data_IF_966444497764
#
_entry.id   IF_966444497764
#
_cell.length_a   1.000
_cell.length_b   1.000
_cell.length_c   1.000
_cell.angle_alpha   90.00
_cell.angle_beta   90.00
_cell.angle_gamma   90.00
#
_symmetry.space_group_name_H-M   'P 1'
#
loop_
_entity.id
_entity.type
_entity.pdbx_description
1 polymer ?
#
# COMPACT_ATOMS: atom_id res chain seq x y z
N UNK A 1 -16.83 -9.61 -28.22
CA UNK A 1 -16.51 -8.74 -27.38
C UNK A 1 -15.44 -8.10 -28.21
N UNK A 2 -15.55 -6.86 -27.83
CA UNK A 2 -14.09 -5.91 -28.91
C UNK A 2 -12.85 -5.67 -27.66
N UNK A 3 -11.90 -5.41 -28.42
CA UNK A 3 -10.87 -5.06 -27.67
C UNK A 3 -10.97 -3.42 -27.45
N UNK A 4 -11.15 -3.15 -26.69
CA UNK A 4 -10.47 -1.61 -26.27
C UNK A 4 -9.50 -1.57 -25.46
N UNK A 5 -8.71 -0.35 -25.23
CA UNK A 5 -8.14 0.48 -24.56
C UNK A 5 -8.36 1.31 -24.07
N UNK A 6 -7.65 1.68 -22.22
CA UNK A 6 -8.29 2.71 -21.80
C UNK A 6 -6.74 2.88 -21.02
N UNK A 7 -6.54 4.36 -21.25
CA UNK A 7 -5.08 4.80 -20.83
C UNK A 7 -5.68 5.96 -19.85
N UNK A 8 -4.92 5.71 -18.41
CA UNK A 8 -5.03 6.94 -17.22
C UNK A 8 -4.08 8.04 -17.16
N UNK A 9 -4.11 8.93 -18.37
CA UNK A 9 -3.03 10.14 -18.32
C UNK A 9 -2.64 10.89 -17.06
N UNK A 10 -3.96 11.49 -16.78
CA UNK A 10 -3.54 12.72 -15.55
C UNK A 10 -4.79 12.71 -14.65
N UNK A 11 -4.92 13.31 -13.73
CA UNK A 11 -5.83 13.95 -12.57
C UNK A 11 -5.62 15.40 -12.40
N UNK A 12 -6.40 16.29 -12.35
CA UNK A 12 -6.62 17.52 -11.87
C UNK A 12 -7.70 18.03 -10.77
N UNK A 13 -7.20 19.13 -10.04
CA UNK A 13 -7.80 19.73 -9.03
C UNK A 13 -8.34 19.14 -8.19
N UNK A 14 -7.75 17.64 -7.77
CA UNK A 14 -7.72 16.74 -6.75
C UNK A 14 -8.32 16.90 -5.59
N UNK A 15 -9.54 17.09 -4.85
CA UNK A 15 -9.36 17.55 -3.71
C UNK A 15 -7.99 17.18 -2.62
N UNK A 16 -7.72 18.10 -1.92
CA UNK A 16 -7.14 17.53 -0.52
C UNK A 16 -7.81 16.91 0.42
N UNK A 17 -7.27 15.52 0.55
CA UNK A 17 -7.67 14.91 1.63
C UNK A 17 -6.48 14.89 3.04
N UNK A 18 -5.54 15.35 2.90
CA UNK A 18 -4.57 15.63 3.76
C UNK A 18 -3.92 16.52 4.31
N UNK A 19 -4.01 16.68 6.18
CA UNK A 19 -3.67 17.94 6.77
C UNK A 19 -2.01 18.19 6.68
N UNK A 20 -1.46 17.08 5.96
CA UNK A 20 0.62 17.56 5.54
C UNK A 20 0.32 17.09 4.15
N UNK A 21 0.93 17.98 3.58
CA UNK A 21 0.73 17.73 1.58
C UNK A 21 1.65 16.88 1.22
N UNK A 22 0.64 15.31 0.98
CA UNK A 22 1.25 14.82 0.35
C UNK A 22 -0.14 13.90 -0.51
N UNK A 23 -0.35 14.39 -1.18
CA UNK A 23 -1.57 13.97 -2.33
C UNK A 23 -0.52 12.87 -3.38
N UNK A 24 -0.87 11.81 -2.62
CA UNK A 24 0.03 10.71 -3.74
C UNK A 24 -0.77 9.37 -4.34
N UNK A 25 -1.49 10.15 -5.54
CA UNK A 25 -2.60 9.80 -5.76
C UNK A 25 -2.54 8.38 -6.66
N UNK A 26 -3.46 7.24 -6.70
CA UNK A 26 -3.76 6.13 -7.56
C UNK A 26 -4.83 5.99 -8.56
N UNK A 27 -5.35 5.51 -9.69
CA UNK A 27 -6.34 5.34 -10.01
C UNK A 27 -6.99 3.87 -10.22
N UNK A 28 -7.98 4.08 -9.60
CA UNK A 28 -8.60 2.44 -9.87
C UNK A 28 -9.70 2.59 -11.20
N UNK A 29 -9.62 1.55 -11.95
CA UNK A 29 -10.68 1.47 -13.10
C UNK A 29 -11.43 0.34 -12.50
N UNK A 30 -12.87 0.26 -12.69
CA UNK A 30 -13.51 -0.56 -12.43
C UNK A 30 -14.47 -1.05 -13.81
N UNK A 31 -14.29 -1.95 -14.51
CA UNK A 31 -15.41 -2.63 -15.25
C UNK A 31 -15.67 -4.19 -15.10
N UNK A 32 -17.55 -4.40 -14.94
CA UNK A 32 -18.00 -5.59 -15.12
C UNK A 32 -17.20 -6.21 -13.44
N UNK A 33 -16.27 -7.38 -13.84
CA UNK A 33 -15.57 -8.09 -12.50
C UNK A 33 -14.40 -7.55 -12.84
N UNK A 34 -13.86 -6.62 -13.47
CA UNK A 34 -12.09 -6.20 -13.62
C UNK A 34 -12.10 -5.34 -12.75
N UNK A 35 -11.09 -5.41 -12.04
CA UNK A 35 -10.26 -3.90 -11.38
C UNK A 35 -8.85 -3.74 -12.15
N UNK A 36 -8.37 -2.19 -12.78
CA UNK A 36 -7.25 -2.20 -13.15
C UNK A 36 -6.83 -0.76 -12.31
N UNK A 37 -5.68 -0.80 -12.00
CA UNK A 37 -4.69 0.21 -10.70
C UNK A 37 -3.97 0.39 -11.15
N UNK A 38 -3.72 1.95 -11.46
CA UNK A 38 -2.07 2.60 -11.91
C UNK A 38 -1.41 2.24 -10.62
N UNK A 39 -0.04 2.44 -11.04
CA UNK A 39 1.06 2.97 -9.44
C UNK A 39 0.33 4.56 -9.08
N UNK A 40 1.06 4.11 -7.75
CA UNK A 40 1.08 5.66 -7.38
C UNK A 40 2.10 6.68 -7.68
N UNK A 41 1.25 8.10 -7.82
CA UNK A 41 2.43 9.29 -8.51
C UNK A 41 2.53 9.70 -6.84
N UNK A 42 3.95 9.70 -6.64
CA UNK A 42 4.65 10.35 -5.54
C UNK A 42 5.41 11.39 -5.93
N UNK A 43 4.51 12.25 -6.46
CA UNK A 43 5.31 13.16 -6.53
C UNK A 43 4.50 14.63 -5.98
N UNK A 44 4.05 14.61 -4.92
CA UNK A 44 3.36 14.71 -4.00
C UNK A 44 2.04 16.44 -4.40
N UNK A 45 1.66 15.67 -5.52
CA UNK A 45 0.43 16.49 -5.99
C UNK A 45 0.44 17.65 -7.01
N UNK A 46 1.73 17.78 -7.25
CA UNK A 46 2.46 18.55 -8.11
C UNK A 46 1.94 18.35 -10.15
N UNK A 47 2.48 17.13 -10.37
CA UNK A 47 1.76 17.38 -11.32
C UNK A 47 1.33 15.70 -11.98
N UNK A 48 0.35 15.22 -11.54
CA UNK A 48 -0.43 13.88 -11.23
C UNK A 48 -0.50 13.37 -12.68
N UNK A 49 0.36 12.76 -13.38
CA UNK A 49 0.74 11.79 -14.93
C UNK A 49 0.54 10.50 -14.17
N UNK A 50 0.11 9.99 -14.63
CA UNK A 50 0.11 8.05 -14.67
C UNK A 50 0.55 8.07 -16.06
N UNK A 51 0.22 7.98 -17.50
CA UNK A 51 0.38 7.40 -18.30
C UNK A 51 0.74 5.65 -18.85
N UNK A 52 -0.39 5.07 -17.54
CA UNK A 52 -0.58 3.65 -18.13
C UNK A 52 -1.64 3.17 -18.30
N UNK A 53 -1.65 2.37 -19.88
CA UNK A 53 -2.54 1.91 -20.52
C UNK A 53 -3.00 0.46 -20.24
N UNK A 54 -4.08 -0.07 -19.82
CA UNK A 54 -4.62 -0.98 -19.52
C UNK A 54 -5.89 -1.15 -20.61
N UNK A 55 -5.35 -2.68 -21.15
CA UNK A 55 -6.44 -3.60 -21.95
C UNK A 55 -7.62 -3.78 -21.63
N UNK A 56 -8.95 -3.15 -22.23
CA UNK A 56 -10.07 -3.96 -21.28
C UNK A 56 -10.88 -4.63 -22.27
N UNK A 57 -11.61 -5.47 -22.22
CA UNK A 57 -12.75 -6.11 -23.01
C UNK A 57 -13.76 -5.33 -23.24
N UNK A 58 -14.02 -4.73 -23.77
CA UNK A 58 -15.22 -3.83 -24.08
C UNK A 58 -16.57 -5.05 -24.50
N UNK A 59 -17.52 -4.70 -23.29
CA UNK A 59 -18.93 -5.34 -23.78
C UNK A 59 -20.02 -4.79 -24.09
N UNK A 60 -20.37 -4.85 -25.08
CA UNK A 60 -21.39 -4.43 -25.66
C UNK A 60 -23.02 -3.70 -25.27
N UNK A 61 -22.98 -4.40 -24.14
CA UNK A 61 -24.15 -4.39 -23.01
C UNK A 61 -23.46 -2.94 -21.90
N UNK A 62 -22.42 -3.29 -21.72
CA UNK A 62 -22.02 -1.85 -20.46
C UNK A 62 -21.61 -0.84 -21.30
N UNK A 63 -22.10 -0.05 -20.91
CA UNK A 63 -21.74 1.18 -21.11
C UNK A 63 -21.00 2.50 -20.40
N UNK A 64 -20.47 1.58 -19.20
CA UNK A 64 -20.20 2.79 -17.97
C UNK A 64 -18.97 2.02 -17.76
N UNK A 65 -17.71 2.89 -17.56
CA UNK A 65 -16.08 2.92 -16.48
C UNK A 65 -17.52 3.45 -15.01
N UNK A 66 -16.39 2.90 -13.91
CA UNK A 66 -16.15 3.53 -12.56
C UNK A 66 -15.29 3.77 -12.04
N UNK A 67 -14.76 5.25 -12.26
CA UNK A 67 -13.17 5.39 -11.74
C UNK A 67 -13.31 5.64 -10.57
N UNK A 68 -12.41 5.14 -9.73
CA UNK A 68 -11.54 5.50 -7.97
C UNK A 68 -10.66 6.48 -8.27
N UNK A 69 -10.34 7.65 -7.93
CA UNK A 69 -9.35 8.12 -7.11
C UNK A 69 -9.01 7.86 -5.66
N UNK A 70 -7.64 7.40 -5.41
CA UNK A 70 -7.73 6.97 -4.00
C UNK A 70 -6.28 8.16 -3.52
N UNK A 71 -5.97 8.33 -2.62
CA UNK A 71 -4.73 8.74 -2.25
C UNK A 71 -4.02 7.79 -1.14
N UNK A 72 -2.73 7.38 -1.68
CA UNK A 72 -1.58 6.30 -1.17
C UNK A 72 -1.76 6.77 0.35
N UNK A 73 -1.91 6.04 1.00
CA UNK A 73 -1.52 6.60 2.78
C UNK A 73 -0.87 5.16 3.38
N UNK A 74 0.75 5.88 3.90
CA UNK A 74 1.63 4.73 3.84
C UNK A 74 1.43 4.00 5.15
N UNK A 75 0.57 4.91 6.07
CA UNK A 75 0.01 4.58 7.81
C UNK A 75 -1.26 3.99 8.18
N UNK A 76 -2.44 4.43 7.45
CA UNK A 76 -3.88 4.29 7.51
C UNK A 76 -4.07 3.23 6.26
N UNK A 77 -5.49 3.46 5.79
CA UNK A 77 -5.68 3.06 4.65
C UNK A 77 -6.15 4.07 3.71
N UNK A 78 -5.51 3.90 2.43
CA UNK A 78 -5.17 4.90 1.54
C UNK A 78 -7.10 6.01 1.57
N UNK A 79 -6.45 7.12 1.36
CA UNK A 79 -7.29 8.02 1.48
C UNK A 79 -8.73 7.85 0.18
N UNK A 80 -10.03 7.76 0.37
CA UNK A 80 -10.59 7.96 -0.66
C UNK A 80 -11.13 9.56 -1.24
N UNK A 81 -10.72 9.81 -2.23
CA UNK A 81 -10.67 11.27 -2.93
C UNK A 81 -11.90 11.37 -3.83
N UNK A 82 -12.20 10.49 -4.62
CA UNK A 82 -13.33 10.79 -5.33
C UNK A 82 -13.47 9.50 -6.30
N UNK A 83 -14.95 9.61 -6.88
CA UNK A 83 -15.54 8.59 -7.64
C UNK A 83 -15.90 9.36 -9.02
N UNK A 84 -16.22 8.36 -10.19
CA UNK A 84 -16.55 9.49 -11.48
C UNK A 84 -17.15 8.10 -12.28
N UNK A 85 -18.15 8.43 -13.25
CA UNK A 85 -18.76 7.44 -14.37
C UNK A 85 -18.25 7.90 -15.28
N UNK A 86 -17.92 7.23 -16.29
CA UNK A 86 -17.13 7.44 -18.04
C UNK A 86 -18.07 6.54 -18.43
N UNK A 87 -18.66 7.49 -19.63
CA UNK A 87 -19.64 7.00 -20.62
C UNK A 87 -18.94 6.76 -21.77
N UNK A 88 -19.38 5.18 -22.48
CA UNK A 88 -19.09 4.62 -23.25
C UNK A 88 -19.26 5.25 -24.73
N UNK A 89 -20.53 5.44 -25.01
CA UNK A 89 -21.31 5.87 -25.88
C UNK A 89 -19.85 6.60 -26.70
N UNK A 90 -19.35 7.74 -26.78
CA UNK A 90 -18.55 7.74 -27.75
C UNK A 90 -17.25 6.88 -28.16
N UNK A 91 -16.45 6.21 -27.66
CA UNK A 91 -15.89 5.25 -28.00
C UNK A 91 -16.00 4.22 -28.62
N UNK A 92 -17.65 4.11 -28.51
CA UNK A 92 -17.83 2.72 -29.27
C UNK A 92 -18.40 3.37 -30.50
N UNK A 93 -18.94 4.45 -30.13
CA UNK A 93 -19.54 4.71 -31.60
C UNK A 93 -18.16 5.34 -32.43
N UNK A 94 -17.42 6.49 -32.04
CA UNK A 94 -16.65 7.27 -32.95
C UNK A 94 -15.35 6.21 -33.19
N UNK A 95 -14.68 5.01 -32.12
CA UNK A 95 -13.67 4.33 -31.72
C UNK A 95 -12.66 5.06 -30.76
N UNK A 96 -12.72 5.89 -30.34
CA UNK A 96 -11.91 6.58 -29.24
C UNK A 96 -12.57 8.14 -28.58
N UNK A 97 -12.01 8.52 -27.50
CA UNK A 97 -12.48 9.52 -26.52
C UNK A 97 -11.57 9.38 -25.55
N UNK A 98 -10.51 11.34 -25.89
CA UNK A 98 -9.94 11.83 -24.82
C UNK A 98 -10.40 12.38 -23.92
N UNK A 99 -11.41 12.62 -23.31
CA UNK A 99 -12.43 13.83 -22.26
C UNK A 99 -11.83 13.31 -21.31
N UNK A 100 -11.99 14.60 -20.43
CA UNK A 100 -11.74 14.96 -18.66
C UNK A 100 -13.34 14.09 -18.01
N UNK A 101 -13.10 14.01 -17.01
CA UNK A 101 -14.15 12.96 -16.30
C UNK A 101 -14.78 13.46 -15.09
N UNK A 102 -15.62 14.50 -13.80
CA UNK A 102 -15.33 14.88 -13.11
C UNK A 102 -15.12 13.52 -11.74
N UNK A 103 -15.08 13.94 -10.51
CA UNK A 103 -14.96 13.09 -9.81
C UNK A 103 -16.03 13.72 -8.92
N UNK A 104 -16.76 13.04 -7.81
CA UNK A 104 -17.30 13.41 -6.25
C UNK A 104 -16.87 12.81 -5.19
N UNK A 105 -16.63 13.16 -3.93
CA UNK A 105 -16.33 12.33 -2.89
C UNK A 105 -17.80 11.90 -2.74
N UNK A 106 -17.77 11.26 -1.61
CA UNK A 106 -18.58 9.91 -0.43
C UNK A 106 -20.22 10.90 -0.35
N UNK A 107 -19.88 12.15 -0.34
CA UNK A 107 -21.06 13.52 -0.23
C UNK A 107 -21.58 13.58 -0.95
N UNK A 108 -21.14 13.65 -2.52
CA UNK A 108 -21.11 14.16 -3.86
C UNK A 108 -20.98 15.73 -4.26
N UNK A 109 -19.82 15.54 -3.31
CA UNK A 109 -18.78 17.18 -3.78
C UNK A 109 -17.84 17.26 -4.94
N UNK A 110 -17.79 17.95 -5.36
CA UNK A 110 -16.62 18.35 -6.49
C UNK A 110 -15.32 17.81 -5.89
N UNK A 111 -15.12 16.53 -6.47
CA UNK A 111 -13.35 15.74 -5.66
C UNK A 111 -12.28 15.93 -6.62
N UNK A 112 -12.25 16.79 -8.08
CA UNK A 112 -11.21 16.70 -9.20
C UNK A 112 -11.89 16.26 -10.62
N UNK A 113 -10.83 15.94 -11.44
CA UNK A 113 -11.04 15.37 -12.33
C UNK A 113 -10.05 14.80 -12.87
N UNK A 114 -10.51 13.63 -13.12
CA UNK A 114 -9.49 12.16 -14.07
C UNK A 114 -9.82 12.30 -15.95
N UNK A 115 -8.27 11.97 -16.28
CA UNK A 115 -8.02 12.53 -18.09
C UNK A 115 -8.08 10.76 -18.25
N UNK A 116 -8.85 10.46 -19.02
CA UNK A 116 -8.73 8.74 -19.80
C UNK A 116 -8.88 9.05 -21.04
N UNK A 117 -7.78 8.09 -21.91
CA UNK A 117 -7.57 8.07 -23.33
C UNK A 117 -8.50 6.88 -23.73
N UNK A 118 -9.38 6.69 -24.34
CA UNK A 118 -9.97 5.53 -24.46
C UNK A 118 -9.88 5.20 -25.96
N UNK A 119 -9.80 4.24 -26.39
CA UNK A 119 -9.68 3.59 -27.88
C UNK A 119 -10.84 2.09 -28.02
N UNK A 120 -11.48 2.07 -29.25
CA UNK A 120 -11.88 0.56 -29.70
C UNK A 120 -11.56 0.19 -30.83
N UNK A 121 -10.97 -0.85 -31.09
CA UNK A 121 -10.93 -1.67 -32.19
C UNK A 121 -11.91 -1.51 -33.64
N UNK A 122 -13.53 -1.36 -32.96
CA UNK A 122 -14.64 -2.04 -33.51
C UNK A 122 -15.61 -0.71 -34.24
N UNK A 123 -15.23 0.28 -33.97
CA UNK A 123 -16.42 1.40 -34.13
C UNK A 123 -15.89 1.56 -35.80
N UNK A 124 -15.39 0.97 -36.48
CA UNK A 124 -14.74 0.78 -37.66
C UNK A 124 -16.32 0.19 -38.38
N UNK A 125 -16.53 -0.95 -37.70
CA UNK A 125 -17.72 -1.74 -38.12
C UNK A 125 -19.09 -1.47 -38.50
N UNK A 126 -19.52 -0.40 -37.17
CA UNK A 126 -20.91 0.21 -37.08
C UNK A 126 -20.78 1.61 -38.10
N UNK A 127 -19.89 2.05 -39.23
CA UNK A 127 -19.92 3.21 -39.58
C UNK A 127 -20.21 2.36 -41.03
N UNK A 128 -19.38 1.16 -41.35
CA UNK A 128 -19.92 0.78 -42.61
C UNK A 128 -21.27 0.25 -42.80
N UNK A 129 -22.52 -0.40 -41.25
CA UNK A 129 -23.72 -0.24 -41.38
C UNK A 129 -24.66 0.23 -41.92
N UNK A 130 -24.31 1.79 -41.49
CA UNK A 130 -25.61 2.96 -41.99
C UNK A 130 -24.95 2.90 -43.71
N UNK A 131 -23.97 2.78 -43.84
CA UNK A 131 -23.94 3.59 -45.00
C UNK A 131 -23.94 2.39 -46.23
N UNK A 132 -24.35 1.25 -46.27
CA UNK A 132 -25.01 -0.28 -46.91
C UNK A 132 -26.16 0.36 -47.07
N UNK A 133 -27.32 0.57 -46.60
CA UNK A 133 -28.04 0.59 -46.77
C UNK A 133 -28.55 1.34 -48.48
N UNK A 134 -28.53 1.39 -49.31
CA UNK A 134 -28.72 1.29 -50.76
C UNK A 134 -28.68 0.95 -51.49
N UNK A 135 -29.65 0.08 -51.91
CA UNK A 135 -29.75 -0.56 -53.06
C UNK A 135 -28.38 -1.16 -54.24
N UNK A 136 -28.61 -2.18 -54.39
CA UNK A 136 -29.46 -3.11 -55.48
C UNK A 136 -29.36 -4.65 -55.71
N UNK A 137 -30.16 -5.51 -55.76
CA UNK A 137 -30.61 -6.72 -56.65
C UNK A 137 -29.36 -7.26 -57.10
N UNK A 138 -29.10 -8.59 -57.38
CA UNK A 138 -28.79 -9.47 -57.77
C UNK A 138 -28.25 -11.07 -57.88
N UNK A 139 -28.46 -12.18 -57.93
CA UNK A 139 -28.09 -13.23 -58.36
C UNK A 139 -27.12 -14.36 -57.57
N UNK A 140 -27.53 -14.73 -56.63
CA UNK A 140 -26.32 -16.49 -56.71
C UNK A 140 -26.64 -17.17 -57.83
N UNK A 141 -25.86 -18.36 -58.09
CA UNK A 141 -26.01 -19.62 -57.78
C UNK A 141 -24.21 -19.90 -56.55
N UNK A 142 -24.79 -20.83 -55.66
CA UNK A 142 -24.53 -22.19 -54.44
C UNK A 142 -23.82 -23.29 -56.21
N UNK A 143 -22.72 -24.06 -55.20
CA UNK A 143 -21.61 -24.47 -53.92
C UNK A 143 -21.04 -25.94 -54.52
N UNK A 144 -20.25 -26.08 -53.76
CA UNK A 144 -19.16 -27.94 -53.45
C UNK A 144 -17.84 -28.10 -53.12
N UNK A 145 -17.23 -28.59 -52.37
CA UNK A 145 -17.80 -29.57 -51.45
C UNK A 145 -16.02 -29.93 -51.49
N UNK A 146 -16.10 -30.73 -50.05
CA UNK A 146 -15.09 -31.37 -49.56
C UNK A 146 -14.10 -30.75 -48.61
N UNK A 147 -12.82 -31.40 -48.06
CA UNK A 147 -12.93 -33.41 -47.25
C UNK A 147 -12.88 -32.91 -46.16
N UNK A 148 -13.54 -33.74 -45.71
CA UNK A 148 -13.39 -34.94 -44.50
C UNK A 148 -11.76 -35.12 -44.31
N UNK A 149 -10.99 -35.01 -42.88
CA UNK A 149 -10.44 -36.28 -42.10
C UNK A 149 -10.37 -35.99 -40.67
N UNK A 150 -10.42 -36.81 -39.58
CA UNK A 150 -10.11 -37.59 -39.00
C UNK A 150 -10.23 -38.75 -38.11
N UNK A 151 -9.47 -39.23 -37.96
CA UNK A 151 -9.67 -39.73 -36.32
C UNK A 151 -8.30 -40.22 -35.70
N UNK A 152 -8.53 -39.28 -34.22
CA UNK A 152 -8.53 -40.65 -32.84
C UNK A 152 -8.19 -41.61 -32.41
N UNK A 153 -7.89 -42.14 -31.61
CA UNK A 153 -7.16 -41.98 -30.15
C UNK A 153 -6.45 -42.46 -28.91
N UNK A 154 -6.37 -42.41 -28.16
CA UNK A 154 -6.17 -42.84 -26.87
C UNK A 154 -5.69 -43.04 -25.82
N UNK A 155 -5.82 -42.79 -24.09
CA UNK A 155 -5.77 -42.95 -22.77
C UNK A 155 -3.91 -42.76 -21.92
N UNK A 156 -4.70 -42.05 -20.94
CA UNK A 156 -4.04 -42.11 -19.93
C UNK A 156 -2.92 -42.64 -19.53
N UNK A 157 -1.90 -42.43 -18.47
CA UNK A 157 -2.14 -42.52 -17.12
C UNK A 157 -1.12 -41.30 -16.11
N UNK A 158 -1.44 -41.25 -14.91
CA UNK A 158 -0.80 -40.36 -13.93
C UNK A 158 0.19 -41.55 -12.81
N UNK A 159 1.04 -41.53 -12.27
CA UNK A 159 1.93 -41.74 -11.02
C UNK A 159 2.68 -40.82 -10.18
N UNK A 160 3.10 -41.05 -8.61
CA UNK A 160 2.21 -40.63 -7.61
C UNK A 160 3.09 -39.82 -6.36
N UNK A 161 2.66 -39.63 -5.27
CA UNK A 161 4.22 -39.24 -4.32
C UNK A 161 4.48 -39.95 -3.45
N UNK A 162 5.85 -39.41 -2.67
CA UNK A 162 6.58 -40.10 -1.32
C UNK A 162 6.77 -38.52 -0.60
N UNK A 163 6.76 -38.72 0.69
CA UNK A 163 7.24 -39.54 1.81
C UNK A 163 7.11 -39.03 3.55
N UNK A 164 5.98 -39.04 4.02
CA UNK A 164 6.44 -38.86 5.63
C UNK A 164 7.51 -39.41 6.05
N UNK A 165 8.26 -38.50 7.16
CA UNK A 165 9.21 -39.32 8.23
C UNK A 165 9.17 -38.39 9.37
N UNK A 166 8.70 -39.16 10.12
CA UNK A 166 8.66 -38.98 11.68
C UNK A 166 9.73 -39.08 12.32
N UNK A 167 10.19 -38.06 12.60
CA UNK A 167 11.63 -37.88 13.62
C UNK A 167 10.94 -37.59 15.21
N UNK A 168 10.51 -38.29 16.51
CA UNK A 168 10.27 -37.71 17.49
C UNK A 168 11.68 -37.67 18.29
N UNK A 169 12.06 -36.34 18.56
CA UNK A 169 13.02 -35.96 19.80
C UNK A 169 12.53 -34.99 20.92
N UNK A 170 12.24 -35.48 21.65
CA UNK A 170 12.09 -34.97 23.31
C UNK A 170 12.94 -33.84 23.83
N UNK A 171 12.13 -33.05 23.87
CA UNK A 171 12.76 -31.59 24.28
C UNK A 171 12.67 -31.47 25.58
N UNK A 172 13.71 -31.48 26.54
CA UNK A 172 13.73 -31.47 27.97
C UNK A 172 14.12 -29.99 28.14
N UNK A 173 13.31 -28.86 28.45
CA UNK A 173 13.95 -27.73 28.45
C UNK A 173 15.13 -27.68 29.44
N UNK A 174 16.19 -27.36 29.54
CA UNK A 174 17.16 -26.72 30.69
C UNK A 174 17.42 -24.99 30.76
N UNK A 175 17.05 -24.65 31.83
CA UNK A 175 17.52 -22.93 31.86
C UNK A 175 19.12 -23.05 31.82
N UNK A 176 19.52 -22.41 30.35
CA UNK A 176 20.47 -21.51 30.62
C UNK A 176 20.60 -20.50 31.51
N UNK A 177 20.85 -20.42 33.08
CA UNK A 177 22.02 -18.81 33.41
C UNK A 177 22.98 -18.78 32.66
N UNK A 178 22.43 -17.63 32.90
CA UNK A 178 23.66 -16.23 32.26
C UNK A 178 23.04 -15.28 31.17
N UNK A 179 22.61 -14.27 30.69
CA UNK A 179 22.34 -13.36 29.55
C UNK A 179 23.23 -13.78 28.45
N UNK A 180 23.17 -13.81 27.04
CA UNK A 180 23.94 -13.93 26.24
C UNK A 180 24.55 -12.33 26.00
N UNK A 181 25.52 -11.50 26.21
CA UNK A 181 25.92 -10.54 25.41
C UNK A 181 26.50 -10.74 24.57
N UNK A 182 25.52 -9.97 23.55
CA UNK A 182 25.04 -9.76 22.17
C UNK A 182 26.18 -9.05 21.27
N UNK A 183 27.10 -10.31 20.99
CA UNK A 183 28.06 -9.78 19.70
C UNK A 183 27.23 -9.41 18.36
N UNK A 184 27.55 -8.17 18.13
CA UNK A 184 27.69 -7.85 16.91
C UNK A 184 27.44 -8.89 15.52
N UNK A 185 25.99 -9.18 14.97
CA UNK A 185 25.92 -9.96 13.77
C UNK A 185 25.27 -8.97 12.57
N UNK A 186 26.44 -7.88 12.20
CA UNK A 186 26.25 -7.13 11.13
C UNK A 186 26.94 -7.15 9.88
N UNK A 187 26.53 -7.84 9.08
CA UNK A 187 27.97 -7.60 8.02
C UNK A 187 27.94 -6.39 7.18
N UNK A 188 29.30 -6.21 7.58
CA UNK A 188 29.93 -4.99 7.57
C UNK A 188 29.26 -4.36 6.39
N UNK A 189 29.04 -2.58 6.40
CA UNK A 189 28.08 -1.73 5.53
C UNK A 189 28.95 -1.65 4.49
N UNK A 190 28.85 -1.88 3.08
CA UNK A 190 29.54 -1.12 1.69
C UNK A 190 30.72 0.32 2.52
N UNK A 191 31.71 0.57 2.16
CA UNK A 191 32.67 1.25 2.40
C UNK A 191 32.22 2.35 1.11
N UNK A 192 31.46 3.48 1.87
CA UNK A 192 31.57 4.91 1.07
C UNK A 192 29.98 5.50 1.50
N UNK A 193 29.75 5.71 2.88
CA UNK A 193 28.39 6.61 2.96
C UNK A 193 28.97 7.45 3.93
N UNK A 194 28.02 9.42 3.27
CA UNK A 194 27.94 9.91 4.50
C UNK A 194 27.07 9.64 5.35
N UNK A 195 27.13 10.17 6.27
CA UNK A 195 26.38 8.90 7.80
C UNK A 195 24.89 9.97 7.37
N UNK A 196 24.26 9.66 7.58
CA UNK A 196 22.24 10.04 7.18
C UNK A 196 22.51 11.12 8.77
N UNK A 197 23.10 10.62 9.51
CA UNK A 197 22.68 11.42 10.71
C UNK A 197 23.67 13.05 10.89
N UNK A 198 24.72 12.70 10.21
CA UNK A 198 25.37 13.97 10.77
C UNK A 198 24.92 15.12 9.34
N UNK A 199 24.29 14.54 8.23
CA UNK A 199 23.76 15.34 7.45
C UNK A 199 22.27 16.32 7.86
N UNK A 200 21.63 15.53 8.70
CA UNK A 200 20.28 15.88 8.99
C UNK A 200 19.96 16.65 10.66
N UNK A 201 21.22 16.51 11.08
CA UNK A 201 21.77 17.16 12.89
C UNK A 201 21.17 18.81 12.04
N UNK A 202 21.33 19.20 11.10
CA UNK A 202 21.00 21.11 10.57
C UNK A 202 19.76 21.10 10.42
N UNK A 203 18.81 20.30 10.24
CA UNK A 203 17.62 20.82 9.86
C UNK A 203 16.38 20.95 10.57
N UNK A 204 16.52 22.04 11.47
CA UNK A 204 15.92 22.19 12.86
C UNK A 204 14.40 22.57 12.04
N UNK A 205 14.42 22.86 10.75
CA UNK A 205 13.09 23.43 10.22
C UNK A 205 12.48 22.32 9.63
N UNK A 206 13.16 21.11 9.74
CA UNK A 206 12.31 20.20 8.83
C UNK A 206 11.01 19.81 9.88
N UNK A 207 9.78 19.96 9.07
CA UNK A 207 8.47 19.16 10.08
C UNK A 207 8.27 17.55 9.10
N UNK A 208 8.71 17.56 8.39
CA UNK A 208 8.01 16.35 7.40
C UNK A 208 10.00 15.93 6.58
N UNK A 209 9.66 14.73 6.62
CA UNK A 209 10.75 13.72 6.53
C UNK A 209 10.57 12.30 6.26
N UNK A 210 10.70 12.13 4.24
CA UNK A 210 9.95 11.22 3.65
C UNK A 210 11.17 10.71 2.88
N UNK A 211 11.56 8.99 3.29
CA UNK A 211 13.18 8.67 2.77
C UNK A 211 12.41 7.33 2.98
N UNK A 212 10.95 7.11 2.88
CA UNK A 212 10.48 5.82 1.84
C UNK A 212 11.02 4.86 1.34
N UNK A 213 10.97 3.62 0.91
CA UNK A 213 11.26 2.81 -0.29
C UNK A 213 12.70 3.21 -1.01
N UNK A 214 13.62 3.25 -0.25
CA UNK A 214 15.20 3.52 -0.35
C UNK A 214 15.90 2.31 -0.21
N UNK A 215 17.27 2.24 -0.20
CA UNK A 215 18.54 1.56 0.40
C UNK A 215 19.24 2.10 1.34
N UNK A 216 18.75 2.91 2.07
CA UNK A 216 19.32 3.18 2.80
C UNK A 216 19.29 2.29 4.95
N UNK A 217 20.43 2.59 5.34
CA UNK A 217 21.16 1.71 6.15
C UNK A 217 21.66 2.74 7.43
N UNK A 218 20.85 2.53 8.55
CA UNK A 218 21.75 3.19 9.88
C UNK A 218 21.11 2.49 11.05
N UNK A 219 21.76 3.15 12.33
CA UNK A 219 20.97 2.57 13.75
C UNK A 219 20.54 3.67 14.18
N UNK A 220 18.57 3.18 14.26
CA UNK A 220 17.90 3.96 14.47
C UNK A 220 17.83 4.44 16.33
N UNK A 221 18.35 3.73 16.59
CA UNK A 221 18.50 4.22 18.44
C UNK A 221 19.45 5.40 18.07
N UNK A 222 20.28 6.05 17.35
CA UNK A 222 21.34 6.73 17.11
C UNK A 222 20.86 8.05 16.30
N UNK A 223 20.06 7.66 15.10
CA UNK A 223 19.38 8.44 14.37
C UNK A 223 18.13 9.43 14.29
N UNK A 224 17.16 9.04 15.52
CA UNK A 224 16.19 9.53 16.16
C UNK A 224 16.54 10.74 16.83
N UNK A 225 17.32 10.53 18.10
CA UNK A 225 18.10 11.58 18.68
C UNK A 225 18.44 12.74 18.03
N UNK A 226 18.91 12.83 16.41
CA UNK A 226 19.29 13.87 15.58
C UNK A 226 18.35 14.55 15.34
N UNK A 227 17.20 13.84 14.74
CA UNK A 227 15.87 14.80 14.15
C UNK A 227 14.99 15.36 15.40
N UNK A 228 14.96 16.87 15.00
CA UNK A 228 14.29 17.95 15.69
C UNK A 228 13.24 18.18 14.75
N UNK A 229 12.31 19.00 15.71
CA UNK A 229 10.61 19.50 15.32
C UNK A 229 9.94 18.89 14.09
N UNK A 230 10.15 17.28 13.55
CA UNK A 230 9.31 16.78 12.90
C UNK A 230 8.20 15.89 13.10
N UNK A 231 6.97 16.63 12.62
CA UNK A 231 6.16 16.22 12.98
C UNK A 231 5.48 15.09 11.92
N UNK A 232 6.27 14.38 10.72
CA UNK A 232 5.95 13.58 10.07
C UNK A 232 7.28 12.72 9.51
N UNK A 233 7.46 11.42 9.83
CA UNK A 233 8.99 10.60 9.77
C UNK A 233 8.16 9.75 9.48
N UNK A 234 8.94 9.19 7.92
CA UNK A 234 8.69 8.18 6.83
C UNK A 234 10.12 7.28 6.69
N UNK A 235 10.56 6.37 7.21
CA UNK A 235 11.71 5.51 7.23
C UNK A 235 11.55 4.40 6.55
N UNK A 236 10.25 4.01 5.99
CA UNK A 236 9.97 2.61 5.98
C UNK A 236 10.49 1.96 4.70
N UNK A 237 10.20 1.04 4.47
CA UNK A 237 11.12 0.14 3.09
C UNK A 237 12.45 0.27 3.43
N UNK A 238 13.13 0.04 3.83
CA UNK A 238 14.90 0.64 4.19
C UNK A 238 15.45 -0.21 4.62
N UNK A 239 16.85 0.14 5.39
CA UNK A 239 17.71 -1.27 5.89
C UNK A 239 17.84 -1.36 7.23
N UNK A 240 17.63 0.22 7.37
CA UNK A 240 17.34 0.45 9.26
C UNK A 240 17.78 -0.48 10.33
N UNK A 241 18.66 -0.51 11.13
CA UNK A 241 18.76 -1.54 12.30
C UNK A 241 18.35 -1.02 13.29
N UNK A 242 18.61 -1.65 14.56
CA UNK A 242 18.83 -1.28 15.57
C UNK A 242 17.53 -1.36 16.54
N UNK A 243 17.77 -0.60 17.64
CA UNK A 243 16.35 -0.69 18.35
C UNK A 243 16.50 0.94 19.20
N UNK A 244 14.74 1.27 19.45
CA UNK A 244 14.24 2.49 20.16
C UNK A 244 14.69 1.81 21.84
N UNK A 245 16.00 2.23 22.23
CA UNK A 245 16.44 2.67 23.68
C UNK A 245 16.15 3.91 23.98
N UNK A 246 15.21 4.70 23.64
CA UNK A 246 15.04 6.17 24.37
C UNK A 246 15.12 6.21 25.88
N UNK A 247 15.63 6.76 26.62
CA UNK A 247 16.03 6.97 27.94
C UNK A 247 15.68 8.11 28.48
N UNK A 248 15.12 8.58 29.24
CA UNK A 248 14.79 10.28 29.57
C UNK A 248 16.26 11.13 29.21
N UNK A 249 17.08 10.78 29.05
CA UNK A 249 18.21 11.68 29.16
C UNK A 249 18.84 11.59 27.60
N UNK A 250 18.25 10.81 26.68
CA UNK A 250 18.18 11.09 25.48
C UNK A 250 17.16 11.31 24.51
N UNK A 251 16.08 11.80 25.02
CA UNK A 251 14.81 12.33 24.28
C UNK A 251 15.19 13.53 23.39
N UNK A 252 14.89 12.95 22.10
CA UNK A 252 14.77 14.16 21.19
C UNK A 252 13.72 14.83 21.31
N UNK A 253 13.27 15.97 20.94
CA UNK A 253 12.68 17.13 20.54
C UNK A 253 11.58 16.32 19.52
N UNK A 254 12.46 15.16 19.18
CA UNK A 254 10.91 14.86 18.25
C UNK A 254 9.87 13.42 18.76
N UNK A 255 10.24 13.45 19.99
CA UNK A 255 9.31 12.45 20.76
C UNK A 255 7.84 13.64 20.98
N UNK A 256 8.04 15.08 21.28
CA UNK A 256 7.40 15.80 21.36
C UNK A 256 6.61 16.57 20.07
N UNK A 257 6.71 16.35 19.08
CA UNK A 257 6.62 17.28 17.77
C UNK A 257 5.76 15.72 17.00
N UNK A 258 6.49 14.79 17.21
CA UNK A 258 5.96 13.30 16.04
C UNK A 258 4.21 13.14 16.06
N UNK A 259 3.74 13.50 14.95
CA UNK A 259 2.49 12.90 14.80
C UNK A 259 2.54 11.33 14.06
N UNK A 260 3.66 11.13 13.34
CA UNK A 260 3.28 9.90 11.92
C UNK A 260 4.79 9.49 11.91
N UNK A 261 4.76 8.72 12.56
CA UNK A 261 6.07 7.65 12.78
C UNK A 261 5.71 6.27 11.44
N UNK A 262 6.78 6.07 10.87
CA UNK A 262 6.41 4.82 10.07
C UNK A 262 8.26 4.36 9.87
N UNK A 263 8.14 3.32 10.70
CA UNK A 263 9.23 2.56 10.11
C UNK A 263 9.86 1.29 9.99
N UNK A 264 7.97 1.01 9.20
CA UNK A 264 7.83 -0.37 8.82
C UNK A 264 8.90 -0.93 8.03
N UNK A 265 8.92 -2.71 7.44
CA UNK A 265 9.37 -3.13 6.38
C UNK A 265 11.62 -2.59 6.63
N UNK A 266 11.49 -2.56 7.72
CA UNK A 266 13.00 -2.46 8.18
C UNK A 266 13.78 -3.83 8.81
N UNK A 267 14.78 -3.42 9.52
CA UNK A 267 15.82 -4.60 10.33
C UNK A 267 15.73 -4.28 11.45
N UNK A 268 14.59 -3.46 12.32
CA UNK A 268 15.22 -2.99 13.63
C UNK A 268 14.73 -4.51 14.42
N UNK A 269 15.55 -4.33 15.69
CA UNK A 269 15.71 -5.51 16.56
C UNK A 269 15.60 -5.19 17.73
N UNK A 270 15.70 -5.69 18.74
CA UNK A 270 15.92 -5.30 19.97
C UNK A 270 14.56 -5.28 20.71
N UNK A 271 14.56 -4.20 21.93
CA UNK A 271 13.37 -3.67 22.56
C UNK A 271 13.28 -2.13 22.51
N UNK A 272 11.97 -2.04 21.90
CA UNK A 272 11.55 -0.50 21.38
C UNK A 272 10.96 0.03 21.68
N UNK A 273 10.76 -0.54 22.91
CA UNK A 273 9.65 0.71 23.97
C UNK A 273 10.71 0.47 25.48
N UNK A 274 11.06 0.68 25.70
CA UNK A 274 11.40 0.86 27.33
C UNK A 274 10.59 2.12 28.07
N UNK A 275 9.92 0.51 29.49
CA UNK A 275 8.72 0.83 30.15
C UNK A 275 8.07 2.23 29.92
N UNK A 276 9.00 3.57 29.76
CA UNK A 276 8.36 4.66 30.61
C UNK A 276 8.91 6.12 29.42
N UNK A 277 9.62 5.46 28.07
CA UNK A 277 9.85 6.33 27.05
C UNK A 277 8.16 6.61 25.91
N UNK A 278 7.85 5.44 25.87
CA UNK A 278 6.82 5.71 24.88
C UNK A 278 5.74 7.11 25.46
N UNK A 279 5.45 7.42 26.39
CA UNK A 279 4.72 8.01 27.37
C UNK A 279 5.14 9.80 27.11
N UNK A 280 6.23 9.86 26.40
CA UNK A 280 6.92 11.37 26.09
C UNK A 280 6.07 11.30 24.66
N UNK A 281 5.66 10.43 24.00
CA UNK A 281 5.29 11.02 22.38
C UNK A 281 4.08 11.39 22.49
N UNK A 282 3.78 11.81 23.39
CA UNK A 282 2.15 12.20 23.39
C UNK A 282 1.36 12.96 22.26
N UNK A 283 1.91 13.52 21.62
CA UNK A 283 1.14 13.70 19.97
C UNK A 283 1.70 12.85 18.83
N UNK A 284 1.68 11.40 19.29
CA UNK A 284 1.37 10.66 18.48
C UNK A 284 0.43 10.20 17.87
N UNK A 285 0.11 10.19 16.94
CA UNK A 285 -1.39 9.91 16.09
C UNK A 285 -1.25 8.34 14.95
N UNK A 286 -0.13 8.09 14.82
CA UNK A 286 0.15 6.90 13.52
C UNK A 286 1.80 6.76 13.84
N UNK A 287 1.51 5.16 14.32
CA UNK A 287 2.67 4.64 14.17
C UNK A 287 2.93 3.27 13.62
N UNK A 288 3.80 3.01 12.70
CA UNK A 288 3.97 1.65 12.42
C UNK A 288 5.46 1.08 12.48
N UNK A 289 5.27 0.01 12.97
CA UNK A 289 6.80 -0.43 13.49
C UNK A 289 6.73 -2.26 12.17
N UNK A 290 5.53 -2.33 11.68
CA UNK A 290 5.43 -3.64 10.78
C UNK A 290 6.73 -4.37 10.36
N UNK A 291 6.46 -5.40 10.27
CA UNK A 291 7.81 -5.73 9.36
C UNK A 291 8.61 -5.47 9.66
N UNK A 292 9.13 -6.37 10.82
CA UNK A 292 10.38 -6.08 12.04
C UNK A 292 11.18 -6.62 12.49
N UNK A 293 11.93 -6.95 13.28
CA UNK A 293 12.39 -8.04 14.35
C UNK A 293 12.39 -7.90 15.73
N UNK A 294 11.02 -6.46 15.83
CA UNK A 294 11.40 -6.36 17.20
C UNK A 294 10.72 -7.24 18.44
N UNK A 295 11.43 -7.01 19.48
CA UNK A 295 10.52 -8.48 20.31
C UNK A 295 10.49 -7.77 21.67
N UNK A 296 10.01 -8.41 22.63
CA UNK A 296 9.24 -8.24 23.54
C UNK A 296 8.23 -8.05 23.86
N UNK A 297 7.27 -7.83 25.26
CA UNK A 297 6.24 -6.88 26.08
C UNK A 297 5.55 -5.63 25.38
N UNK A 298 5.14 -5.34 24.81
CA UNK A 298 3.92 -4.10 24.50
C UNK A 298 3.74 -3.47 26.05
N UNK A 299 4.52 -1.95 25.76
CA UNK A 299 4.36 -0.85 27.16
C UNK A 299 2.95 -0.98 27.42
N UNK A 300 2.51 -0.13 28.42
CA UNK A 300 1.63 0.85 28.45
C UNK A 300 1.32 2.03 27.64
N UNK A 301 0.31 2.17 27.04
CA UNK A 301 -0.39 3.36 26.44
C UNK A 301 -1.18 4.18 26.64
N UNK A 302 -1.32 4.24 27.32
CA UNK A 302 -2.18 4.93 28.22
C UNK A 302 -1.88 7.09 28.19
N UNK A 303 -0.85 7.10 27.99
CA UNK A 303 -0.13 8.24 27.92
C UNK A 303 -0.51 9.09 26.31
N UNK A 304 -0.69 8.08 25.60
CA UNK A 304 -0.55 7.94 23.73
C UNK A 304 -2.14 8.41 23.49
N UNK A 305 -2.94 9.86 23.99
CA UNK A 305 -4.32 9.81 23.97
C UNK A 305 -4.96 9.77 22.54
N UNK A 306 -3.92 10.54 21.85
CA UNK A 306 -3.71 11.10 20.55
C UNK A 306 -3.72 9.99 19.41
N UNK A 307 -3.53 8.86 19.95
CA UNK A 307 -2.92 7.81 18.71
C UNK A 307 -4.28 7.26 18.42
N UNK A 308 -4.67 7.07 17.01
CA UNK A 308 -5.46 6.32 16.54
C UNK A 308 -5.47 5.73 15.34
N UNK A 309 -3.40 5.14 15.26
CA UNK A 309 -3.73 3.84 14.35
C UNK A 309 -2.14 3.63 14.70
N UNK A 310 -2.12 1.83 15.35
CA UNK A 310 -1.12 0.90 15.95
C UNK A 310 -0.87 0.02 14.90
N UNK A 311 0.06 -0.24 14.43
CA UNK A 311 0.67 -0.90 13.41
C UNK A 311 1.87 -1.87 14.06
N UNK A 312 1.97 -3.34 14.32
CA UNK A 312 2.94 -3.80 14.92
C UNK A 312 2.63 -5.26 14.42
N UNK A 313 2.28 -5.19 13.53
CA UNK A 313 2.39 -6.70 12.59
C UNK A 313 3.59 -7.29 11.76
N UNK A 314 3.86 -8.32 12.41
CA UNK A 314 5.16 -9.34 11.27
C UNK A 314 6.21 -8.77 12.56
N UNK A 315 6.33 -9.10 13.55
CA UNK A 315 7.69 -9.15 14.96
C UNK A 315 7.47 -9.82 15.63
N UNK A 316 8.35 -9.81 16.62
CA UNK A 316 8.02 -11.15 17.26
C UNK A 316 7.90 -10.42 18.84
N UNK A 317 6.53 -9.86 19.00
CA UNK A 317 6.38 -9.50 20.34
C UNK A 317 5.61 -10.43 21.06
N UNK A 318 5.30 -10.14 22.23
CA UNK A 318 5.05 -11.62 22.68
C UNK A 318 4.16 -10.96 24.71
N UNK A 319 3.92 -12.09 25.20
CA UNK A 319 3.22 -11.47 26.52
C UNK A 319 1.89 -11.34 26.13
N UNK A 320 1.07 -10.45 27.39
CA UNK A 320 -0.83 -9.70 26.97
C UNK A 320 -0.56 -8.99 26.42
N UNK A 321 -1.69 -8.74 25.62
CA UNK A 321 -2.07 -7.06 24.92
C UNK A 321 -2.65 -6.39 26.18
N UNK A 322 -1.82 -4.99 26.22
CA UNK A 322 -2.04 -4.31 27.42
C UNK A 322 -3.53 -3.80 27.29
N UNK A 323 -4.60 -3.46 28.10
CA UNK A 323 -5.71 -4.02 28.26
C UNK A 323 -6.11 -1.84 28.15
N UNK A 324 -5.26 -1.20 28.24
CA UNK A 324 -5.30 -0.05 28.04
C UNK A 324 -5.82 0.57 26.67
N UNK A 325 -4.95 -0.31 25.59
CA UNK A 325 -5.33 -0.29 24.54
C UNK A 325 -6.78 -0.57 23.88
N UNK A 326 -7.39 -1.24 24.83
CA UNK A 326 -9.01 -1.94 24.61
C UNK A 326 -10.15 -0.82 25.22
N UNK A 327 -9.00 0.16 25.83
CA UNK A 327 -10.34 0.89 27.00
C UNK A 327 -11.38 2.00 25.82
N UNK A 328 -11.95 2.58 25.66
CA UNK A 328 -12.74 2.95 25.85
C UNK A 328 -12.21 4.61 25.34
N UNK A 329 -11.77 5.01 26.11
CA UNK A 329 -10.55 6.44 26.29
C UNK A 329 -9.58 6.66 25.11
N UNK A 330 -9.15 5.51 24.67
CA UNK A 330 -8.27 5.24 23.19
C UNK A 330 -9.34 5.76 22.23
N UNK A 331 -8.63 6.54 21.43
CA UNK A 331 -9.97 6.71 19.85
C UNK A 331 -9.19 5.58 19.23
N UNK A 332 -8.42 4.63 19.38
CA UNK A 332 -8.02 4.21 18.17
C UNK A 332 -8.68 3.77 16.84
N UNK A 333 -8.74 3.95 16.11
CA UNK A 333 -9.23 3.69 14.53
C UNK A 333 -8.66 2.52 13.67
N UNK A 334 -7.56 2.23 14.30
CA UNK A 334 -6.75 0.69 13.86
C UNK A 334 -5.64 0.31 14.26
N UNK A 335 -6.00 -0.68 14.86
CA UNK A 335 -5.05 -1.84 15.54
C UNK A 335 -4.58 -3.37 14.71
N UNK A 336 -3.62 -3.06 14.40
CA UNK A 336 -2.47 -4.52 14.07
C UNK A 336 -1.64 -5.40 14.63
N UNK A 337 -2.22 -6.06 15.30
CA UNK A 337 -1.29 -6.87 15.85
C UNK A 337 -0.81 -7.87 15.32
N UNK A 338 -1.25 -8.75 14.03
CA UNK A 338 -1.32 -10.08 13.25
C UNK A 338 -0.11 -10.30 13.59
N UNK A 339 0.71 -11.39 13.10
CA UNK A 339 1.59 -12.58 13.14
C UNK A 339 2.71 -11.80 13.67
N UNK A 340 2.45 -11.97 15.17
CA UNK A 340 3.17 -11.79 16.57
C UNK A 340 2.93 -12.99 17.57
N UNK A 341 4.00 -13.00 18.36
CA UNK A 341 3.60 -14.04 19.95
C UNK A 341 2.96 -13.91 20.65
N UNK A 342 1.80 -12.81 20.65
CA UNK A 342 0.52 -12.46 21.50
C UNK A 342 -0.14 -13.55 22.25
N UNK A 343 -0.14 -13.74 23.59
CA UNK A 343 -1.03 -14.55 24.30
C UNK A 343 -2.13 -13.56 25.32
N UNK A 344 -2.56 -14.86 26.34
CA UNK A 344 -3.71 -14.56 27.24
C UNK A 344 -4.71 -13.90 26.59
N UNK A 345 -5.85 -13.48 27.05
CA UNK A 345 -7.19 -13.34 26.99
C UNK A 345 -6.99 -11.96 26.65
N UNK A 346 -8.12 -11.59 25.86
CA UNK A 346 -8.82 -10.29 25.43
C UNK A 346 -10.19 -9.24 26.23
N UNK A 347 -9.87 -9.02 27.35
CA UNK A 347 -10.31 -9.05 28.28
C UNK A 347 -11.01 -7.48 28.37
N UNK A 348 -12.26 -7.38 28.79
CA UNK A 348 -12.63 -6.14 28.80
C UNK A 348 -13.88 -5.51 27.59
N UNK A 349 -15.37 -6.08 27.63
CA UNK A 349 -15.75 -5.65 26.95
C UNK A 349 -17.17 -5.18 27.54
#
# INVERSE_FOLDING_TARGET
MSSGTATVVSCAKLKDTEWISRQDPYVCLEYASTKFRTRTCTDGGKHLVFQEKFVVPLIEVLREFTVVVWNSNILTFDGFIGTGKVQLNKVLSQGFDDSSWPLQTKSGRHAGEVKLILHSANAKLNQQKLDSSSTHVATTPLPSSSSKQNPKPIHNDAPPPPTTTTTSSTSTWSKPNKEPTYERFCSQPPSLVTHLRSSLNNLQQLRVLDLHSNELWDDIGDLLPTLRNLEFLDLSQNQFYGGLSITLENVSSLANTVRFLNVSHNKLNGNFFLKDAIGLFRNLRALDLSDNMIRGELPSFVSLRELRVLKLASNIFFGAVPEDLLLTSMSLEELNLSSNGFTGSIGGF
#
